data_IF_149488855270
#
_entry.id   IF_149488855270
#
_cell.length_a   1.000
_cell.length_b   1.000
_cell.length_c   1.000
_cell.angle_alpha   90.00
_cell.angle_beta   90.00
_cell.angle_gamma   90.00
#
_symmetry.space_group_name_H-M   'P 1'
#
loop_
_entity.id
_entity.type
_entity.pdbx_description
1 polymer ?
#
# COMPACT_ATOMS: atom_id res chain seq x y z
N UNK A 1 -1.05 11.80 18.01
CA UNK A 1 -2.88 11.63 18.21
C UNK A 1 -3.43 11.31 16.64
N UNK A 2 -3.41 12.35 16.00
CA UNK A 2 -2.94 11.96 14.70
C UNK A 2 -3.78 10.45 14.02
N UNK A 3 -2.83 9.60 13.48
CA UNK A 3 -2.58 8.18 13.11
C UNK A 3 -3.46 7.50 14.41
N UNK A 4 -3.51 7.69 15.69
CA UNK A 4 -4.54 7.04 16.46
C UNK A 4 -6.01 6.96 16.14
N UNK A 5 -6.64 8.43 15.98
CA UNK A 5 -7.60 8.51 15.79
C UNK A 5 -8.38 8.42 14.20
N UNK A 6 -7.44 8.28 13.07
CA UNK A 6 -7.22 7.80 11.78
C UNK A 6 -7.96 6.08 11.85
N UNK A 7 -6.93 5.41 13.06
CA UNK A 7 -7.39 3.71 13.04
C UNK A 7 -8.53 4.02 13.85
N UNK A 8 -8.79 4.48 14.57
CA UNK A 8 -9.95 4.22 15.31
C UNK A 8 -11.37 4.61 15.19
N UNK A 9 -11.20 5.70 13.61
CA UNK A 9 -12.63 5.49 12.98
C UNK A 9 -12.45 4.38 11.28
N UNK A 10 -11.12 4.05 11.21
CA UNK A 10 -11.42 2.89 9.98
C UNK A 10 -11.72 1.67 11.08
N UNK A 11 -11.33 1.59 12.56
CA UNK A 11 -12.05 0.31 13.02
C UNK A 11 -13.13 0.11 13.49
N UNK A 12 -14.01 1.31 13.06
CA UNK A 12 -15.32 1.49 13.22
C UNK A 12 -16.18 1.57 12.08
N UNK A 13 -15.50 1.10 10.89
CA UNK A 13 -15.49 1.35 9.89
C UNK A 13 -16.33 2.77 8.89
N UNK A 14 -16.13 3.86 9.75
CA UNK A 14 -16.36 5.27 9.53
C UNK A 14 -15.29 5.89 8.90
N UNK A 15 -15.19 4.84 7.65
CA UNK A 15 -14.32 5.42 6.36
C UNK A 15 -14.12 7.59 6.06
N UNK A 16 -14.88 7.92 5.73
CA UNK A 16 -15.58 9.00 5.27
C UNK A 16 -14.73 9.89 6.26
N UNK A 17 -15.18 9.43 7.84
CA UNK A 17 -14.80 10.32 8.76
C UNK A 17 -12.76 10.23 8.95
N UNK A 18 -12.31 9.12 9.18
CA UNK A 18 -10.86 8.91 8.79
C UNK A 18 -9.77 9.66 7.48
N UNK A 19 -10.79 9.48 6.31
CA UNK A 19 -10.75 10.17 5.34
C UNK A 19 -10.63 11.70 6.11
N UNK A 20 -11.65 12.59 6.06
CA UNK A 20 -11.52 13.71 6.95
C UNK A 20 -10.76 14.54 8.12
N UNK A 21 -10.43 13.57 8.96
CA UNK A 21 -9.25 13.59 9.93
C UNK A 21 -7.52 13.96 9.23
N UNK A 22 -7.86 12.81 7.78
CA UNK A 22 -6.36 12.97 7.38
C UNK A 22 -6.07 14.33 6.77
N UNK A 23 -7.35 14.60 6.18
CA UNK A 23 -7.75 15.92 4.58
C UNK A 23 -7.48 16.77 5.48
N UNK A 24 -8.12 17.22 7.12
CA UNK A 24 -7.95 18.38 8.14
C UNK A 24 -6.54 18.11 8.59
N UNK A 25 -5.70 17.14 8.80
CA UNK A 25 -4.80 17.40 9.73
C UNK A 25 -3.83 18.11 9.03
N UNK A 26 -2.98 19.27 9.59
CA UNK A 26 -1.74 20.07 9.13
C UNK A 26 -0.65 18.69 8.54
N UNK A 27 -0.47 19.50 7.27
CA UNK A 27 0.53 18.52 6.26
C UNK A 27 1.93 18.66 6.69
N UNK A 28 2.38 19.81 7.71
CA UNK A 28 3.15 19.12 8.96
C UNK A 28 3.46 18.21 9.57
N UNK A 29 2.41 17.73 9.79
CA UNK A 29 2.39 16.24 11.06
C UNK A 29 1.51 14.85 9.66
N UNK A 30 1.83 14.69 8.59
CA UNK A 30 1.37 13.80 7.35
C UNK A 30 2.92 13.29 7.29
N UNK A 31 3.28 11.91 8.60
CA UNK A 31 4.34 11.88 7.89
C UNK A 31 4.30 10.33 7.41
N UNK A 32 5.22 9.21 6.77
CA UNK A 32 4.85 7.99 6.82
C UNK A 32 4.11 7.09 7.38
N UNK A 33 4.07 7.45 8.36
CA UNK A 33 3.34 6.71 9.54
C UNK A 33 1.65 6.87 9.28
N UNK A 34 1.54 8.74 9.25
CA UNK A 34 -0.02 8.98 8.68
C UNK A 34 -0.14 8.33 7.42
N UNK A 35 0.62 8.28 6.36
CA UNK A 35 0.06 7.78 5.18
C UNK A 35 0.19 6.48 5.36
N UNK A 36 0.83 5.51 5.87
CA UNK A 36 0.35 4.35 5.88
C UNK A 36 -0.74 3.52 6.62
N UNK A 37 -0.97 4.22 7.38
CA UNK A 37 -2.36 3.82 8.27
C UNK A 37 -3.76 4.74 7.59
N UNK A 38 -3.65 5.66 6.72
CA UNK A 38 -4.61 5.95 5.48
C UNK A 38 -4.57 5.07 4.93
N UNK A 39 -3.60 4.21 3.88
CA UNK A 39 -3.05 4.07 2.78
C UNK A 39 -3.91 2.15 2.79
N UNK A 40 -3.33 1.60 4.07
CA UNK A 40 -4.05 0.58 4.65
C UNK A 40 -5.23 0.18 5.47
N UNK A 41 -5.92 1.29 5.92
CA UNK A 41 -7.38 1.67 6.28
C UNK A 41 -7.94 1.17 4.97
N UNK A 42 -7.64 2.68 3.87
CA UNK A 42 -8.55 2.45 2.77
C UNK A 42 -8.48 1.33 1.94
N UNK A 43 -7.25 0.63 1.87
CA UNK A 43 -7.15 -0.61 0.83
C UNK A 43 -8.43 -1.73 0.99
N UNK A 44 -8.67 -1.64 2.01
CA UNK A 44 -10.03 -2.89 2.67
C UNK A 44 -11.28 -2.50 2.38
N UNK A 45 -11.63 -0.84 1.69
CA UNK A 45 -12.76 -0.15 1.86
C UNK A 45 -13.27 0.18 0.45
N UNK A 46 -12.10 0.66 -0.21
CA UNK A 46 -11.93 1.95 -1.16
C UNK A 46 -10.54 1.86 -2.11
N UNK A 47 -10.42 0.68 -2.52
CA UNK A 47 -8.64 0.51 -3.22
C UNK A 47 -8.16 1.59 -4.05
N UNK A 48 -9.33 2.73 -5.09
CA UNK A 48 -8.59 3.44 -5.70
C UNK A 48 -8.28 4.50 -4.86
N UNK A 49 -9.15 4.79 -3.42
CA UNK A 49 -8.88 5.93 -2.99
C UNK A 49 -7.48 5.66 -2.32
N UNK A 50 -7.01 4.24 -1.85
CA UNK A 50 -5.81 3.92 -1.25
C UNK A 50 -4.87 4.11 -2.04
N UNK A 51 -4.43 4.31 -3.68
CA UNK A 51 -3.95 4.54 -4.45
C UNK A 51 -3.76 5.90 -4.88
N UNK A 52 -4.93 6.58 -4.66
CA UNK A 52 -4.06 8.10 -4.72
C UNK A 52 -3.86 8.47 -3.41
N UNK A 53 -4.05 8.14 -2.31
CA UNK A 53 -3.58 8.44 -1.12
C UNK A 53 -1.98 7.98 -1.40
N UNK A 54 -1.56 6.50 -2.05
CA UNK A 54 0.07 6.24 -2.23
C UNK A 54 0.70 7.27 -3.31
N UNK A 55 -0.12 7.65 -4.17
CA UNK A 55 0.30 8.65 -4.75
C UNK A 55 0.83 10.33 -4.52
N UNK A 56 -0.32 10.49 -3.51
CA UNK A 56 -0.33 11.98 -2.84
C UNK A 56 1.42 11.17 -1.96
N UNK A 57 1.82 10.47 -1.30
CA UNK A 57 2.53 10.14 -0.36
C UNK A 57 3.92 10.51 -1.25
N UNK A 58 4.14 9.92 -2.73
CA UNK A 58 5.09 9.94 -3.71
C UNK A 58 5.50 11.40 -4.02
N UNK A 59 4.51 12.52 -3.97
CA UNK A 59 3.84 13.47 -4.84
C UNK A 59 4.83 14.71 -3.57
N UNK A 60 4.88 14.17 -2.35
CA UNK A 60 4.76 14.46 -1.20
C UNK A 60 6.66 14.69 -0.99
N UNK A 61 6.88 13.66 -1.57
CA UNK A 61 8.69 13.09 -1.24
C UNK A 61 8.59 12.10 -0.13
N UNK A 62 7.55 11.58 0.40
CA UNK A 62 8.12 10.70 1.24
C UNK A 62 8.21 8.76 0.50
N UNK A 63 8.89 8.24 1.32
CA UNK A 63 9.59 7.33 0.58
C UNK A 63 8.36 5.73 0.99
N UNK A 64 7.94 5.08 0.58
CA UNK A 64 7.29 4.15 1.03
C UNK A 64 8.16 2.84 1.03
N UNK A 65 7.49 2.48 2.73
CA UNK A 65 7.68 1.17 3.74
C UNK A 65 7.49 -0.50 2.88
N UNK A 66 8.17 -0.95 3.40
CA UNK A 66 7.16 -2.59 3.15
C UNK A 66 5.63 -2.10 3.24
N UNK A 67 5.05 -2.00 4.44
CA UNK A 67 3.80 -2.06 4.72
C UNK A 67 2.97 -1.01 3.74
N UNK A 68 3.49 -0.33 2.95
CA UNK A 68 3.07 0.78 1.96
C UNK A 68 2.77 -0.01 0.72
N UNK A 69 3.69 -0.57 0.33
CA UNK A 69 3.65 -1.71 -0.56
C UNK A 69 2.44 -2.80 -0.55
N UNK A 70 2.76 -3.67 0.48
CA UNK A 70 1.75 -4.23 1.30
C UNK A 70 0.20 -4.29 0.77
N UNK A 71 0.76 -2.76 1.58
CA UNK A 71 -1.73 -2.25 1.35
C UNK A 71 -1.82 -1.89 0.12
N UNK A 72 -0.52 -1.22 -1.04
CA UNK A 72 -1.25 -0.65 -1.79
C UNK A 72 -1.05 -2.14 -3.19
N UNK A 73 -0.48 -3.01 -3.01
CA UNK A 73 -1.03 -4.17 -4.24
C UNK A 73 -2.11 -4.48 -3.87
N UNK A 74 -2.35 -4.80 -2.71
CA UNK A 74 -3.86 -5.90 -1.89
C UNK A 74 -5.12 -4.75 -2.59
N UNK A 75 -4.69 -3.40 -3.07
CA UNK A 75 -5.57 -2.58 -3.90
C UNK A 75 -5.04 -2.61 -5.33
N UNK A 76 -4.50 -3.40 -6.03
CA UNK A 76 -4.51 -3.53 -7.39
C UNK A 76 -5.55 -3.67 -7.93
N UNK A 77 -6.08 -3.66 -9.47
CA UNK A 77 -7.29 -4.49 -9.18
C UNK A 77 -6.86 -5.01 -10.86
N UNK A 78 -6.05 -4.64 -11.17
CA UNK A 78 -4.97 -5.61 -12.33
C UNK A 78 -3.49 -6.19 -12.44
N UNK A 79 -3.29 -7.05 -13.31
CA UNK A 79 -1.88 -6.83 -13.26
C UNK A 79 -0.55 -6.04 -13.99
N UNK A 80 -1.39 -4.82 -14.77
CA UNK A 80 -0.50 -3.89 -14.71
C UNK A 80 -0.05 -3.20 -13.98
N UNK A 81 -1.33 -2.49 -12.67
CA UNK A 81 -1.34 -1.78 -11.56
C UNK A 81 0.18 -2.36 -10.78
N UNK A 82 -0.38 -4.10 -10.52
CA UNK A 82 0.81 -4.86 -9.59
C UNK A 82 2.37 -4.63 -10.27
N UNK A 83 2.52 -4.67 -11.53
CA UNK A 83 3.67 -4.84 -12.06
C UNK A 83 4.02 -3.46 -11.71
N UNK A 84 3.88 -2.48 -11.64
CA UNK A 84 3.79 -0.85 -11.67
C UNK A 84 4.67 -0.57 -10.32
N UNK A 85 3.43 -0.69 -9.18
CA UNK A 85 4.24 -1.00 -7.65
C UNK A 85 5.07 -2.14 -7.14
N UNK A 86 5.02 -2.95 -7.99
CA UNK A 86 6.26 -4.34 -7.58
C UNK A 86 7.24 -3.52 -8.34
N UNK A 87 7.63 -3.31 -9.19
CA UNK A 87 8.45 -2.80 -9.81
C UNK A 87 9.27 -1.52 -9.06
N UNK A 88 8.24 -0.83 -8.69
CA UNK A 88 8.91 0.21 -8.09
C UNK A 88 9.08 -0.32 -6.23
N UNK A 89 8.85 -1.62 -5.76
CA UNK A 89 9.29 -2.04 -4.72
C UNK A 89 10.91 -2.44 -5.03
N UNK A 90 10.58 -3.35 -6.25
CA UNK A 90 12.40 -3.69 -6.42
C UNK A 90 13.34 -2.14 -6.49
N UNK A 91 12.74 -1.66 -7.23
CA UNK A 91 13.86 -0.38 -7.86
C UNK A 91 14.26 0.62 -5.88
N UNK A 92 13.18 0.05 -4.95
CA UNK A 92 13.10 0.70 -3.80
C UNK A 92 14.53 0.25 -2.80
N UNK A 93 14.66 -1.54 -3.11
CA UNK A 93 15.20 -1.93 -2.22
C UNK A 93 14.25 -3.16 -1.75
N UNK A 94 13.15 -3.28 -2.04
CA UNK A 94 11.67 -3.64 -1.22
C UNK A 94 11.56 -5.70 -0.96
N UNK A 95 12.10 -6.15 -2.09
CA UNK A 95 11.81 -7.40 -2.82
C UNK A 95 12.25 -8.27 -1.78
N UNK A 96 13.45 -7.84 -0.95
CA UNK A 96 14.23 -8.72 -0.17
C UNK A 96 13.41 -8.99 1.18
N UNK A 97 12.18 -7.97 1.17
CA UNK A 97 11.31 -8.42 2.32
C UNK A 97 10.38 -9.22 1.65
N UNK A 98 9.87 -10.50 2.91
CA UNK A 98 9.62 -11.93 2.64
C UNK A 98 8.11 -11.37 2.44
N UNK A 99 7.41 -10.32 2.88
CA UNK A 99 6.06 -9.95 2.98
C UNK A 99 5.77 -9.45 2.08
N UNK A 100 6.32 -8.39 1.36
CA UNK A 100 6.07 -7.37 0.09
C UNK A 100 6.30 -8.61 -1.18
N UNK A 101 7.59 -9.71 -1.19
CA UNK A 101 7.78 -11.14 -1.89
C UNK A 101 5.92 -11.58 -2.02
N UNK A 102 5.68 -11.80 -0.50
CA UNK A 102 4.43 -13.00 -0.85
C UNK A 102 3.59 -12.04 -1.03
N UNK A 103 2.92 -11.08 -1.03
CA UNK A 103 2.03 -10.44 -1.52
C UNK A 103 2.09 -10.24 -2.86
N UNK A 104 3.41 -10.04 -3.93
CA UNK A 104 3.40 -9.74 -4.61
C UNK A 104 3.07 -11.13 -5.82
N UNK A 105 3.54 -12.33 -4.90
CA UNK A 105 3.09 -13.40 -5.55
C UNK A 105 1.60 -13.97 -5.25
N UNK A 106 0.98 -13.34 -4.31
CA UNK A 106 -0.41 -13.56 -3.84
C UNK A 106 -1.59 -12.43 -5.06
N UNK A 107 -0.81 -11.66 -5.28
CA UNK A 107 -1.38 -10.45 -6.14
C UNK A 107 -1.33 -10.87 -7.80
N UNK A 108 -0.48 -11.30 -7.93
CA UNK A 108 0.10 -12.11 -9.26
C UNK A 108 -0.85 -13.32 -9.63
N UNK A 109 -0.68 -14.20 -8.39
CA UNK A 109 -1.48 -15.10 -8.43
C UNK A 109 -3.57 -15.04 -8.40
N UNK A 110 -3.81 -13.81 -8.03
CA UNK A 110 -4.97 -13.38 -8.25
C UNK A 110 -5.55 -12.72 -9.30
N UNK A 111 -4.59 -12.15 -10.41
CA UNK A 111 -4.34 -12.28 -11.83
C UNK A 111 -4.29 -13.22 -12.61
N UNK A 112 -3.90 -14.39 -12.22
CA UNK A 112 -4.04 -15.89 -13.20
C UNK A 112 -2.40 -15.03 -14.22
N UNK A 113 -1.77 -14.25 -13.38
CA UNK A 113 -0.06 -14.68 -13.80
C UNK A 113 0.71 -15.45 -13.27
N UNK A 114 0.30 -16.64 -13.62
CA UNK A 114 1.34 -17.16 -12.99
C UNK A 114 2.96 -17.32 -13.04
N UNK A 115 2.96 -16.56 -14.02
CA UNK A 115 4.60 -16.56 -14.76
C UNK A 115 5.22 -15.64 -13.90
N UNK A 116 4.67 -14.61 -13.97
CA UNK A 116 5.06 -13.75 -12.64
C UNK A 116 5.03 -14.35 -11.63
N UNK A 117 4.13 -14.94 -10.93
CA UNK A 117 4.03 -15.10 -9.40
C UNK A 117 5.00 -16.25 -9.64
N UNK A 118 5.38 -17.23 -10.15
CA UNK A 118 6.49 -18.06 -9.77
C UNK A 118 7.87 -17.53 -10.22
N UNK A 119 8.59 -16.68 -10.84
CA UNK A 119 9.78 -15.70 -10.97
C UNK A 119 9.38 -15.03 -9.48
N UNK A 120 8.58 -14.53 -8.75
CA UNK A 120 8.70 -13.79 -7.45
C UNK A 120 9.34 -15.47 -6.46
N UNK A 121 8.31 -16.30 -6.18
CA UNK A 121 8.63 -17.52 -5.68
C UNK A 121 9.99 -18.34 -6.08
N UNK A 122 10.55 -18.10 -6.88
CA UNK A 122 12.03 -18.85 -7.57
C UNK A 122 12.88 -17.32 -6.46
N UNK A 123 12.92 -16.17 -6.59
CA UNK A 123 13.81 -15.31 -5.85
C UNK A 123 13.77 -15.49 -4.33
N UNK A 124 12.84 -16.08 -3.91
CA UNK A 124 12.84 -16.17 -2.21
C UNK A 124 13.14 -17.18 -1.82
N UNK A 125 13.69 -18.38 -3.03
CA UNK A 125 14.70 -19.76 -2.36
C UNK A 125 16.21 -19.54 -2.52
N UNK A 126 16.49 -18.17 -2.55
CA UNK A 126 18.17 -17.54 -3.08
C UNK A 126 18.43 -17.11 -1.60
#
# INVERSE_FOLDING_TARGET
VVNALITMYFNCQMVLDARLVFEEADVAVRDQVTFNVVIDGLAGFKREESLLVFREMIEAGLRPTDLTFVSVMSSCSCAAMGCQVHGLAIKTGYEEYTLVSNLALSMYSSFEDFGAARKVFESLEE
#
